data_IF_868896684250
#
_entry.id   IF_868896684250
#
_cell.length_a   1.000
_cell.length_b   1.000
_cell.length_c   1.000
_cell.angle_alpha   90.00
_cell.angle_beta   90.00
_cell.angle_gamma   90.00
#
_symmetry.space_group_name_H-M   'P 1'
#
loop_
_entity.id
_entity.type
_entity.pdbx_description
1 polymer ?
#
# COMPACT_ATOMS: atom_id res chain seq x y z
N UNK A 1 -23.05 0.57 20.87
CA UNK A 1 -22.18 0.46 21.05
C UNK A 1 -21.42 1.47 20.23
N UNK A 2 -20.42 2.62 20.08
CA UNK A 2 -20.16 3.43 19.13
C UNK A 2 -18.66 2.83 18.82
N UNK A 3 -18.37 2.69 17.73
CA UNK A 3 -17.66 2.99 16.62
C UNK A 3 -17.22 4.06 16.81
N UNK A 4 -16.74 4.85 17.43
CA UNK A 4 -16.20 6.36 17.72
C UNK A 4 -14.97 7.18 17.35
N UNK A 5 -14.68 7.39 16.11
CA UNK A 5 -13.58 7.91 15.31
C UNK A 5 -12.72 7.15 15.38
N UNK A 6 -12.72 6.11 15.70
CA UNK A 6 -11.42 4.90 15.51
C UNK A 6 -11.52 4.26 14.00
N UNK A 7 -12.36 4.70 13.35
CA UNK A 7 -12.09 4.65 11.94
C UNK A 7 -10.74 5.26 11.21
N UNK A 8 -9.66 5.05 12.25
CA UNK A 8 -8.21 5.83 11.59
C UNK A 8 -8.15 5.51 10.30
N UNK A 9 -7.75 7.00 9.44
CA UNK A 9 -6.83 7.35 8.53
C UNK A 9 -6.70 6.43 7.29
N UNK A 10 -7.53 5.37 7.08
CA UNK A 10 -7.78 4.45 5.37
C UNK A 10 -6.62 4.40 4.88
N UNK A 11 -5.19 4.34 5.12
CA UNK A 11 -4.53 3.61 4.67
C UNK A 11 -3.13 4.01 5.25
N UNK A 12 -3.18 2.73 5.99
CA UNK A 12 -1.91 2.06 7.19
C UNK A 12 -1.30 1.28 6.54
N UNK A 13 0.03 1.55 6.51
CA UNK A 13 1.21 0.42 6.00
C UNK A 13 1.02 -0.89 7.17
N UNK A 14 1.29 -1.96 6.20
CA UNK A 14 0.20 -3.19 6.66
C UNK A 14 1.63 -3.58 7.77
N UNK A 15 2.73 -2.88 7.80
CA UNK A 15 3.94 -3.57 8.82
C UNK A 15 4.01 -2.45 10.04
N UNK A 16 3.98 -1.47 9.74
CA UNK A 16 4.34 -0.59 11.11
C UNK A 16 2.84 0.16 11.14
N UNK A 17 1.47 0.22 10.41
CA UNK A 17 0.17 1.04 10.74
C UNK A 17 0.60 2.62 10.92
N UNK A 18 1.53 2.78 10.13
CA UNK A 18 2.12 4.61 9.48
C UNK A 18 1.45 4.81 8.53
N UNK A 19 0.77 6.35 8.78
CA UNK A 19 -0.03 6.42 6.70
C UNK A 19 1.47 6.84 5.71
N UNK A 20 0.07 5.86 4.75
CA UNK A 20 0.87 6.19 3.76
C UNK A 20 0.88 7.35 2.95
N UNK A 21 1.29 7.40 1.95
CA UNK A 21 1.15 8.54 1.24
C UNK A 21 1.48 8.84 -0.35
N UNK A 22 0.85 8.60 -1.38
CA UNK A 22 0.41 8.53 -2.94
C UNK A 22 2.06 9.45 -3.40
N UNK A 23 2.06 9.11 -4.52
CA UNK A 23 2.64 9.48 -5.38
C UNK A 23 2.38 10.56 -6.21
N UNK A 24 3.34 11.76 -7.12
CA UNK A 24 2.40 12.67 -7.64
C UNK A 24 1.14 12.16 -8.99
N UNK A 25 1.87 10.74 -9.35
CA UNK A 25 1.02 10.10 -10.08
C UNK A 25 -0.42 9.03 -9.72
N UNK A 26 -0.78 8.80 -8.50
CA UNK A 26 -0.99 7.90 -7.86
C UNK A 26 -0.80 6.69 -8.15
N UNK A 27 0.78 6.42 -8.98
CA UNK A 27 1.06 4.84 -9.37
C UNK A 27 1.59 4.02 -8.08
N UNK A 28 1.58 4.91 -6.73
CA UNK A 28 2.48 3.84 -5.71
C UNK A 28 1.89 4.71 -4.24
N UNK A 29 1.88 3.89 -3.11
CA UNK A 29 1.80 3.88 -1.89
C UNK A 29 3.10 3.95 -1.22
N UNK A 30 4.20 4.86 -0.57
CA UNK A 30 5.19 4.89 -0.01
C UNK A 30 4.98 5.32 1.68
N UNK A 31 5.11 4.73 2.70
CA UNK A 31 5.26 4.56 3.83
C UNK A 31 6.01 5.90 4.47
N UNK A 32 5.38 6.77 5.12
CA UNK A 32 6.04 7.73 5.88
C UNK A 32 7.05 7.53 7.09
N UNK A 33 7.03 6.68 7.40
CA UNK A 33 7.61 6.35 8.70
C UNK A 33 8.93 6.29 8.19
N UNK A 34 9.99 6.89 8.55
CA UNK A 34 11.47 7.16 8.50
C UNK A 34 12.23 5.44 8.80
N UNK A 35 11.89 4.54 9.72
CA UNK A 35 12.27 3.52 9.50
C UNK A 35 11.63 2.21 8.71
N UNK A 36 10.59 2.03 7.86
CA UNK A 36 10.00 1.58 7.02
C UNK A 36 9.79 1.74 5.76
N UNK A 37 9.57 3.24 5.43
CA UNK A 37 10.06 3.22 3.56
C UNK A 37 10.02 2.36 2.32
N UNK A 38 8.69 1.27 2.78
CA UNK A 38 8.03 0.61 1.98
C UNK A 38 7.17 1.33 0.70
N UNK A 39 7.58 0.83 -0.23
CA UNK A 39 6.76 1.07 -1.39
C UNK A 39 5.49 0.46 -2.04
N UNK A 40 4.37 0.36 -2.23
CA UNK A 40 3.24 -0.29 -2.49
C UNK A 40 2.93 0.35 -4.07
N UNK A 41 2.91 -0.75 -4.99
CA UNK A 41 2.29 -0.35 -5.86
C UNK A 41 0.83 -0.17 -6.25
N UNK A 42 0.33 0.86 -7.24
CA UNK A 42 -1.31 0.89 -7.17
C UNK A 42 -1.79 0.09 -8.67
N UNK A 43 -2.14 -1.24 -9.07
CA UNK A 43 -2.48 -2.16 -10.24
C UNK A 43 -4.04 -1.96 -10.76
N UNK A 44 -4.40 -1.37 -11.46
CA UNK A 44 -5.55 -1.24 -11.97
C UNK A 44 -6.62 -0.43 -11.08
N UNK A 45 -5.95 0.81 -10.42
CA UNK A 45 -6.94 1.34 -9.03
C UNK A 45 -6.80 0.81 -8.10
N UNK A 46 -6.40 -0.03 -8.03
CA UNK A 46 -6.33 -0.74 -6.65
C UNK A 46 -5.02 -0.82 -6.03
N UNK A 47 -4.84 -0.85 -4.65
CA UNK A 47 -3.10 -0.45 -4.00
C UNK A 47 -3.18 -1.50 -3.53
N UNK A 48 -1.69 -2.38 -3.87
CA UNK A 48 -1.75 -3.91 -3.05
C UNK A 48 -0.95 -3.94 -2.39
N UNK A 49 -1.34 -3.84 -0.67
CA UNK A 49 -0.83 -3.70 0.61
C UNK A 49 -0.38 -5.10 0.96
N UNK A 50 0.60 -5.60 0.23
CA UNK A 50 1.06 -6.75 1.33
C UNK A 50 2.25 -7.12 1.37
N UNK A 51 2.53 -7.27 2.75
CA UNK A 51 3.73 -7.03 3.65
C UNK A 51 4.81 -8.33 3.53
N UNK A 52 4.42 -9.06 2.48
CA UNK A 52 5.82 -9.72 1.74
C UNK A 52 5.80 -9.27 0.51
N UNK A 53 7.34 -9.01 0.21
CA UNK A 53 7.41 -8.24 -0.98
C UNK A 53 8.07 -9.31 -2.15
N UNK A 54 8.37 -10.57 -1.87
CA UNK A 54 8.13 -11.93 -3.20
C UNK A 54 6.94 -11.51 -3.99
N UNK A 55 6.08 -11.59 -2.96
CA UNK A 55 4.39 -11.83 -3.02
C UNK A 55 3.73 -10.82 -3.70
N UNK A 56 4.00 -9.66 -3.27
CA UNK A 56 4.06 -8.04 -4.15
C UNK A 56 4.83 -7.62 -5.71
N UNK A 57 5.97 -8.79 -5.80
CA UNK A 57 6.40 -8.48 -7.14
C UNK A 57 5.61 -9.67 -8.13
N UNK A 58 5.09 -10.75 -7.30
CA UNK A 58 4.91 -11.79 -8.23
C UNK A 58 2.69 -11.17 -9.05
N UNK A 59 2.54 -9.83 -8.12
CA UNK A 59 0.64 -9.48 -8.66
C UNK A 59 1.25 -8.14 -10.01
N UNK A 60 2.58 -7.95 -10.09
CA UNK A 60 2.71 -7.23 -11.50
C UNK A 60 3.22 -7.69 -12.05
N UNK A 61 3.21 -8.87 -12.34
CA UNK A 61 3.92 -10.15 -13.22
C UNK A 61 2.71 -10.65 -14.12
N UNK A 62 1.72 -10.01 -13.98
CA UNK A 62 0.68 -10.73 -14.71
C UNK A 62 -0.16 -10.05 -16.01
N UNK A 63 0.89 -9.63 -16.82
CA UNK A 63 0.55 -9.09 -18.04
C UNK A 63 1.44 -9.41 -19.48
N UNK A 64 1.93 -10.47 -19.26
CA UNK A 64 2.96 -11.10 -20.55
C UNK A 64 2.51 -12.70 -20.75
N UNK A 65 1.16 -12.66 -21.17
CA UNK A 65 1.01 -13.78 -22.46
C UNK A 65 0.03 -14.26 -22.98
N UNK A 66 0.48 -13.45 -24.46
CA UNK A 66 0.09 -13.43 -25.44
C UNK A 66 0.60 -14.18 -26.69
#
# INVERSE_FOLDING_TARGET
MPIDSRLLDILACPVCAAPLRADDRETSLTCGEAGCGRSYPVVGGIPVLIANEELAAASVSGSLDS
#
